data_IF_089445596773
#
_entry.id   IF_089445596773
#
_cell.length_a   1.000
_cell.length_b   1.000
_cell.length_c   1.000
_cell.angle_alpha   90.00
_cell.angle_beta   90.00
_cell.angle_gamma   90.00
#
_symmetry.space_group_name_H-M   'P 1'
#
loop_
_entity.id
_entity.type
_entity.pdbx_description
1 polymer ?
#
# COMPACT_ATOMS: atom_id res chain seq x y z
N UNK A 1 -45.86 -30.08 -35.01
CA UNK A 1 -44.89 -29.55 -35.47
C UNK A 1 -44.59 -28.49 -34.66
N UNK A 2 -43.83 -28.48 -33.52
CA UNK A 2 -42.38 -28.71 -33.30
C UNK A 2 -41.92 -27.06 -33.93
N UNK A 3 -41.54 -26.22 -33.08
CA UNK A 3 -40.55 -25.42 -32.77
C UNK A 3 -40.33 -25.11 -31.38
N UNK A 4 -39.16 -25.66 -30.84
CA UNK A 4 -38.97 -25.21 -29.56
C UNK A 4 -38.15 -24.21 -29.09
N UNK A 5 -38.36 -23.34 -28.63
CA UNK A 5 -37.44 -22.41 -27.88
C UNK A 5 -36.82 -23.31 -26.41
N UNK A 6 -35.68 -23.49 -27.24
CA UNK A 6 -34.38 -23.80 -26.04
C UNK A 6 -34.02 -22.63 -26.07
N UNK A 7 -34.29 -22.16 -24.88
CA UNK A 7 -32.69 -20.79 -24.49
C UNK A 7 -32.33 -20.77 -22.91
N UNK A 8 -31.49 -21.71 -22.51
CA UNK A 8 -30.17 -21.41 -21.63
C UNK A 8 -31.33 -20.71 -20.52
N UNK A 9 -31.29 -21.60 -19.45
CA UNK A 9 -30.88 -21.89 -18.22
C UNK A 9 -29.73 -21.58 -17.71
N UNK A 10 -29.25 -20.20 -18.02
CA UNK A 10 -28.44 -19.49 -16.93
C UNK A 10 -27.92 -19.78 -15.78
N UNK A 11 -27.83 -21.11 -14.79
CA UNK A 11 -27.33 -21.12 -13.88
C UNK A 11 -26.32 -20.46 -13.44
N UNK A 12 -26.88 -19.29 -12.26
CA UNK A 12 -26.38 -18.65 -11.86
C UNK A 12 -26.59 -18.96 -10.53
N UNK A 13 -25.40 -19.92 -10.39
CA UNK A 13 -25.06 -20.72 -9.38
C UNK A 13 -23.48 -20.81 -9.31
N UNK A 14 -22.70 -20.12 -9.76
CA UNK A 14 -21.38 -19.73 -9.16
C UNK A 14 -20.98 -18.53 -8.41
N UNK A 15 -21.40 -17.35 -8.62
CA UNK A 15 -21.14 -16.40 -7.92
C UNK A 15 -20.65 -16.02 -6.86
N UNK A 16 -20.96 -17.16 -5.76
CA UNK A 16 -21.37 -17.16 -4.15
C UNK A 16 -19.84 -17.55 -3.51
N UNK A 17 -18.89 -17.43 -4.56
CA UNK A 17 -17.70 -18.53 -4.30
C UNK A 17 -16.95 -17.94 -3.47
N UNK A 18 -17.17 -16.97 -1.98
CA UNK A 18 -16.16 -17.29 -0.50
C UNK A 18 -14.50 -17.18 -1.48
N UNK A 19 -14.38 -15.51 -1.74
CA UNK A 19 -13.29 -15.01 -1.61
C UNK A 19 -12.72 -15.22 -0.08
N UNK A 20 -12.40 -16.01 0.16
CA UNK A 20 -11.70 -16.30 0.88
C UNK A 20 -10.30 -17.12 0.70
N UNK A 21 -9.65 -15.61 0.45
CA UNK A 21 -7.94 -15.81 0.01
C UNK A 21 -7.62 -16.74 0.97
N UNK A 22 -7.23 -17.97 0.33
CA UNK A 22 -6.65 -19.31 1.13
C UNK A 22 -4.84 -18.05 1.26
N UNK A 23 -4.83 -18.35 2.79
CA UNK A 23 -3.46 -17.66 2.96
C UNK A 23 -2.30 -18.42 2.28
N UNK A 24 -2.30 -17.24 1.44
CA UNK A 24 -0.58 -18.11 0.72
C UNK A 24 0.43 -18.37 1.52
N UNK A 25 1.51 -19.58 1.88
CA UNK A 25 1.53 -20.24 2.93
C UNK A 25 3.11 -19.31 3.45
N UNK A 26 3.17 -18.14 2.36
CA UNK A 26 4.57 -17.19 2.25
C UNK A 26 3.82 -16.03 3.73
N UNK A 27 2.54 -15.66 3.65
CA UNK A 27 2.16 -14.80 4.41
C UNK A 27 2.08 -15.10 5.85
N UNK A 28 2.17 -16.71 6.14
CA UNK A 28 2.84 -16.77 7.95
C UNK A 28 3.85 -16.27 8.01
N UNK A 29 4.83 -15.99 6.99
CA UNK A 29 6.44 -16.17 7.12
C UNK A 29 6.63 -14.24 7.00
N UNK A 30 6.04 -13.74 6.36
CA UNK A 30 6.32 -12.35 6.42
C UNK A 30 5.97 -11.72 7.54
N UNK A 31 5.08 -12.21 8.18
CA UNK A 31 4.04 -12.08 9.29
C UNK A 31 4.86 -12.04 10.25
N UNK A 32 4.98 -13.19 10.68
CA UNK A 32 6.34 -13.19 11.45
C UNK A 32 7.51 -12.92 11.77
N UNK A 33 8.03 -12.61 10.61
CA UNK A 33 9.32 -11.50 10.54
C UNK A 33 9.01 -9.99 10.80
N UNK A 34 7.86 -9.56 10.37
CA UNK A 34 7.79 -8.22 11.06
C UNK A 34 7.09 -8.15 12.28
N UNK A 35 6.55 -8.69 12.83
CA UNK A 35 6.12 -8.89 14.15
C UNK A 35 7.52 -9.27 15.16
N UNK A 36 9.04 -9.84 14.80
CA UNK A 36 10.09 -9.70 15.20
C UNK A 36 10.98 -8.97 15.37
N UNK A 37 10.90 -7.68 13.98
CA UNK A 37 11.37 -6.86 13.89
C UNK A 37 10.84 -5.51 14.54
N UNK A 38 9.06 -5.46 15.33
CA UNK A 38 8.95 -4.67 16.02
C UNK A 38 8.36 -5.17 17.08
N UNK A 39 9.50 -6.18 17.81
CA UNK A 39 9.84 -6.29 18.83
C UNK A 39 10.96 -5.61 19.69
N UNK A 40 10.24 -5.03 21.01
CA UNK A 40 11.71 -4.54 21.23
C UNK A 40 12.06 -3.84 20.42
N UNK A 41 11.41 -2.87 19.13
CA UNK A 41 11.63 -1.49 18.81
C UNK A 41 11.34 -0.17 19.32
N UNK A 42 12.30 0.42 19.89
CA UNK A 42 11.75 2.13 20.20
C UNK A 42 12.12 3.14 19.70
N UNK A 43 10.75 3.43 18.98
CA UNK A 43 10.92 4.66 17.83
C UNK A 43 11.28 5.94 18.31
N UNK A 44 11.41 6.28 19.49
CA UNK A 44 11.79 7.35 20.13
C UNK A 44 13.09 7.32 19.96
N UNK A 45 13.89 6.36 19.65
CA UNK A 45 15.35 6.40 19.55
C UNK A 45 16.54 6.53 18.62
N UNK A 46 17.24 7.43 18.07
CA UNK A 46 17.73 7.27 16.53
C UNK A 46 18.39 6.09 16.59
N UNK A 47 18.90 5.29 15.21
CA UNK A 47 19.63 4.00 15.28
C UNK A 47 21.47 4.62 16.14
N UNK A 48 21.99 4.20 16.23
CA UNK A 48 23.82 4.39 17.27
C UNK A 48 23.98 5.74 17.94
N UNK A 49 22.65 5.71 18.85
CA UNK A 49 22.70 6.59 20.06
C UNK A 49 24.27 7.26 20.45
N UNK A 50 24.68 7.64 20.75
CA UNK A 50 26.13 8.00 21.16
C UNK A 50 27.03 7.57 20.46
N UNK A 51 27.15 6.79 18.96
CA UNK A 51 28.47 6.65 18.78
C UNK A 51 28.56 7.07 17.47
N UNK A 52 27.49 7.22 16.51
CA UNK A 52 28.16 8.06 15.10
C UNK A 52 26.79 8.97 14.86
N UNK A 53 26.88 9.97 14.28
CA UNK A 53 25.90 10.75 13.33
C UNK A 53 25.09 9.50 12.34
N UNK A 54 23.57 9.65 12.18
CA UNK A 54 23.12 8.92 11.11
C UNK A 54 22.78 10.09 9.98
N UNK A 55 23.52 9.48 8.70
CA UNK A 55 24.16 10.34 7.67
C UNK A 55 22.36 9.49 6.84
N UNK A 56 22.05 10.73 6.47
CA UNK A 56 20.43 10.95 5.75
C UNK A 56 20.76 10.78 4.37
N UNK A 57 20.36 9.84 3.58
CA UNK A 57 20.67 10.43 1.95
C UNK A 57 19.01 10.63 1.46
N UNK A 58 18.77 11.95 0.80
CA UNK A 58 17.24 12.78 0.47
C UNK A 58 17.13 12.52 -0.70
N UNK A 59 16.11 12.15 -1.44
CA UNK A 59 15.73 12.19 -2.68
C UNK A 59 14.37 13.12 -2.82
N UNK A 60 14.40 13.84 -3.90
CA UNK A 60 13.09 14.53 -3.69
C UNK A 60 12.16 14.67 -4.92
N UNK A 61 11.22 14.31 -4.99
CA UNK A 61 10.70 14.06 -6.27
C UNK A 61 9.50 15.28 -6.82
N UNK A 62 9.49 16.12 -7.54
CA UNK A 62 8.74 17.28 -7.44
C UNK A 62 7.91 16.49 -8.38
N UNK A 63 6.39 16.83 -8.48
CA UNK A 63 5.23 16.29 -9.22
C UNK A 63 4.54 17.71 -9.57
N UNK A 64 4.14 18.40 -8.74
CA UNK A 64 3.82 19.78 -9.34
C UNK A 64 3.91 20.95 -8.80
N UNK A 65 4.28 22.03 -9.01
CA UNK A 65 4.49 23.38 -8.94
C UNK A 65 3.06 24.24 -8.82
N UNK A 66 2.42 24.57 -7.75
CA UNK A 66 0.94 25.16 -7.60
C UNK A 66 1.72 27.10 -8.09
N UNK A 67 0.72 27.70 -8.51
CA UNK A 67 0.46 28.81 -8.48
C UNK A 67 1.72 29.94 -7.44
N UNK A 68 2.47 30.57 -8.42
CA UNK A 68 3.15 31.80 -7.25
C UNK A 68 2.36 33.02 -7.08
N UNK A 69 2.03 33.35 -5.76
CA UNK A 69 1.86 34.47 -5.77
C UNK A 69 2.93 35.45 -5.54
N UNK A 70 3.00 36.52 -6.14
CA UNK A 70 4.19 37.19 -6.43
C UNK A 70 3.36 38.94 -4.59
N UNK A 71 2.35 39.03 -4.21
CA UNK A 71 1.71 39.81 -3.53
C UNK A 71 2.44 38.73 -2.43
N UNK A 72 2.29 37.57 -1.49
CA UNK A 72 2.91 36.90 -0.67
C UNK A 72 3.80 36.66 -0.77
N UNK A 73 4.67 36.51 -1.73
CA UNK A 73 5.96 35.76 -1.93
C UNK A 73 5.75 34.38 -1.83
N UNK A 74 5.36 33.37 -1.61
CA UNK A 74 4.73 31.92 -1.03
C UNK A 74 4.48 31.18 -2.44
N UNK A 75 4.44 30.08 -2.34
CA UNK A 75 4.87 29.34 -4.03
C UNK A 75 4.31 27.95 -2.80
N UNK A 76 3.07 27.05 -3.44
CA UNK A 76 2.52 25.74 -3.16
C UNK A 76 3.42 24.63 -4.16
N UNK A 77 4.39 23.47 -3.38
CA UNK A 77 4.68 22.69 -4.47
C UNK A 77 4.05 21.17 -3.94
N UNK A 78 3.84 20.07 -4.70
CA UNK A 78 3.21 18.87 -3.98
C UNK A 78 4.90 17.92 -4.44
N UNK A 79 5.16 17.49 -3.69
CA UNK A 79 6.58 16.11 -3.27
C UNK A 79 5.76 15.00 -2.79
N UNK A 80 6.38 13.88 -3.81
CA UNK A 80 6.02 12.67 -3.24
C UNK A 80 7.38 12.22 -2.43
#
# INVERSE_FOLDING_TARGET
>A
RSRKVEEDEYEDSSANQKWVLAPKSQDTDVTLILNKLLREYDKKLRPDIGIKPTVIDVDIYVNSIGPVSSINMVRSSFIF
#
